data_IF_789156975321
#
_entry.id   IF_789156975321
#
_cell.length_a   1.000
_cell.length_b   1.000
_cell.length_c   1.000
_cell.angle_alpha   90.00
_cell.angle_beta   90.00
_cell.angle_gamma   90.00
#
_symmetry.space_group_name_H-M   'P 1'
#
loop_
_entity.id
_entity.type
_entity.pdbx_description
1 polymer ?
#
# COMPACT_ATOMS: atom_id res chain seq x y z
N UNK A 1 68.10 -1.90 -6.47
CA UNK A 1 67.89 -2.68 -7.69
C UNK A 1 67.10 -3.73 -6.71
N UNK A 2 65.47 -4.49 -6.94
CA UNK A 2 64.66 -3.67 -7.74
C UNK A 2 62.96 -3.92 -7.02
N UNK A 3 62.33 -2.70 -7.25
CA UNK A 3 61.00 -3.13 -7.01
C UNK A 3 60.21 -4.27 -7.47
N UNK A 4 59.06 -4.85 -6.84
CA UNK A 4 58.18 -5.62 -7.73
C UNK A 4 56.75 -5.13 -7.22
N UNK A 5 56.06 -4.21 -8.08
CA UNK A 5 54.55 -4.12 -7.90
C UNK A 5 53.94 -5.17 -8.23
N UNK A 6 52.78 -5.40 -7.63
CA UNK A 6 51.42 -6.50 -8.39
C UNK A 6 50.48 -5.64 -7.89
N UNK A 7 50.40 -5.26 -9.44
CA UNK A 7 48.93 -4.46 -9.89
C UNK A 7 47.49 -5.74 -9.38
N UNK A 8 46.94 -4.75 -9.20
CA UNK A 8 45.03 -5.20 -9.04
C UNK A 8 44.38 -4.44 -10.38
N UNK A 9 43.78 -6.04 -10.29
CA UNK A 9 43.12 -5.45 -12.28
C UNK A 9 41.56 -4.60 -11.37
N UNK A 10 41.17 -3.28 -12.07
CA UNK A 10 40.72 -2.43 -11.93
C UNK A 10 39.13 -3.47 -12.22
N UNK A 11 38.38 -3.32 -11.19
CA UNK A 11 36.76 -3.89 -10.72
C UNK A 11 35.97 -3.20 -11.61
N UNK A 12 35.27 -3.32 -12.57
CA UNK A 12 33.90 -3.15 -13.65
C UNK A 12 32.95 -2.94 -12.70
N UNK A 13 32.39 -1.64 -12.64
CA UNK A 13 31.01 -1.80 -12.07
C UNK A 13 30.00 -1.80 -12.91
N UNK A 14 28.43 -2.76 -12.54
CA UNK A 14 27.95 -2.79 -13.45
C UNK A 14 27.09 -1.66 -13.68
N UNK A 15 27.02 -1.58 -15.09
CA UNK A 15 25.74 -0.38 -15.48
C UNK A 15 24.47 -0.50 -14.39
N UNK A 16 23.56 0.82 -14.35
CA UNK A 16 22.19 0.58 -13.22
C UNK A 16 21.21 0.09 -14.92
N UNK A 17 20.27 -0.53 -14.94
CA UNK A 17 19.29 -0.81 -15.32
C UNK A 17 18.15 0.14 -15.53
N UNK A 18 17.99 0.79 -16.60
CA UNK A 18 16.91 1.89 -16.63
C UNK A 18 15.35 0.49 -16.37
N UNK A 19 14.87 0.90 -15.63
CA UNK A 19 13.21 0.31 -15.10
C UNK A 19 12.01 1.19 -16.34
N UNK A 20 11.16 0.54 -17.06
CA UNK A 20 10.11 1.01 -17.53
C UNK A 20 9.54 1.46 -16.79
N UNK A 21 8.89 2.67 -16.79
CA UNK A 21 7.96 3.49 -16.72
C UNK A 21 6.44 2.93 -16.71
N UNK A 22 5.85 2.35 -16.09
CA UNK A 22 3.88 1.91 -16.47
C UNK A 22 3.42 2.61 -14.86
N UNK A 23 3.44 3.31 -15.59
CA UNK A 23 1.87 3.69 -14.97
C UNK A 23 0.69 3.48 -15.09
N UNK A 24 -0.32 2.91 -13.93
CA UNK A 24 -1.27 2.36 -14.75
C UNK A 24 -2.35 3.76 -14.56
N UNK A 25 -2.90 3.42 -15.37
CA UNK A 25 -4.26 4.77 -15.95
C UNK A 25 -5.43 4.04 -15.26
N UNK A 26 -6.01 5.10 -14.19
CA UNK A 26 -7.46 4.56 -13.39
C UNK A 26 -8.28 5.45 -14.53
N UNK A 27 -9.29 4.51 -15.37
CA UNK A 27 -10.48 4.66 -16.42
C UNK A 27 -11.28 4.88 -14.94
N UNK A 28 -11.38 6.69 -14.86
CA UNK A 28 -12.89 7.23 -14.46
C UNK A 28 -13.81 6.31 -15.29
N UNK A 29 -15.01 5.59 -14.24
CA UNK A 29 -16.23 5.48 -14.69
C UNK A 29 -17.31 6.85 -14.30
N UNK A 30 -17.57 7.18 -15.92
CA UNK A 30 -18.53 8.24 -16.06
C UNK A 30 -19.89 7.82 -15.62
N UNK A 31 -20.72 8.14 -14.31
CA UNK A 31 -22.00 7.51 -14.33
C UNK A 31 -23.16 8.64 -14.84
N UNK A 32 -23.70 7.75 -16.37
CA UNK A 32 -24.67 8.40 -16.79
C UNK A 32 -25.86 8.20 -16.32
N UNK A 33 -26.99 9.87 -16.67
CA UNK A 33 -27.78 10.09 -15.97
C UNK A 33 -28.79 9.30 -16.55
N UNK A 34 -30.11 8.87 -15.76
CA UNK A 34 -31.43 8.68 -16.04
C UNK A 34 -32.02 8.08 -17.79
N UNK A 35 -32.96 7.08 -17.43
CA UNK A 35 -34.23 7.18 -18.46
C UNK A 35 -35.02 6.30 -17.95
N UNK A 36 -36.11 7.34 -18.08
CA UNK A 36 -37.98 6.53 -17.29
C UNK A 36 -38.04 5.61 -18.60
N UNK A 37 -38.59 4.81 -17.22
CA UNK A 37 -39.14 3.83 -18.01
C UNK A 37 -40.60 4.23 -18.86
N UNK A 38 -40.86 3.67 -20.15
CA UNK A 38 -42.12 4.11 -20.57
C UNK A 38 -43.18 2.33 -20.03
N UNK A 39 -44.27 3.43 -19.93
CA UNK A 39 -45.38 2.12 -19.28
C UNK A 39 -45.94 1.35 -20.35
N UNK A 40 -45.90 0.46 -20.75
CA UNK A 40 -46.70 -0.61 -21.27
C UNK A 40 -47.65 -1.15 -20.63
N UNK A 41 -49.01 -1.53 -20.95
CA UNK A 41 -50.19 -2.04 -20.36
C UNK A 41 -50.04 -3.92 -20.22
N UNK A 42 -50.53 -4.08 -19.14
CA UNK A 42 -50.66 -5.01 -18.45
C UNK A 42 -51.50 -6.41 -19.27
N UNK A 43 -50.89 -7.30 -19.95
CA UNK A 43 -51.19 -8.48 -20.37
C UNK A 43 -52.03 -9.16 -19.07
N UNK A 44 -53.25 -10.08 -18.49
CA UNK A 44 -53.67 -10.69 -17.82
C UNK A 44 -53.26 -11.61 -18.08
N UNK A 45 -52.43 -12.73 -17.56
CA UNK A 45 -52.13 -14.39 -17.69
C UNK A 45 -53.33 -14.90 -16.41
N UNK A 46 -53.75 -15.97 -16.91
CA UNK A 46 -54.69 -16.78 -15.77
C UNK A 46 -53.40 -17.18 -15.04
N UNK A 47 -53.73 -17.00 -13.69
CA UNK A 47 -53.32 -17.29 -12.65
C UNK A 47 -53.51 -19.39 -12.30
N UNK A 48 -52.02 -19.86 -12.38
CA UNK A 48 -52.26 -21.15 -12.14
C UNK A 48 -52.34 -21.43 -10.33
N UNK A 49 -52.96 -21.64 -10.48
CA UNK A 49 -53.54 -22.02 -8.96
C UNK A 49 -51.71 -23.01 -8.27
N UNK A 50 -50.80 -22.79 -7.87
CA UNK A 50 -49.60 -23.38 -7.05
C UNK A 50 -49.78 -23.66 -5.51
N UNK A 51 -50.54 -25.27 -5.55
CA UNK A 51 -50.49 -25.50 -4.52
C UNK A 51 -49.14 -25.29 -3.27
N UNK A 52 -49.60 -25.10 -2.31
CA UNK A 52 -48.55 -24.42 -1.28
C UNK A 52 -47.70 -25.76 -1.01
N UNK A 53 -45.85 -25.00 -1.76
CA UNK A 53 -45.34 -25.79 -1.61
C UNK A 53 -44.14 -26.25 -0.13
N UNK A 54 -44.60 -27.64 0.41
CA UNK A 54 -44.25 -28.01 1.43
C UNK A 54 -42.93 -27.95 1.52
N UNK A 55 -42.80 -26.84 2.45
CA UNK A 55 -41.39 -26.18 3.35
C UNK A 55 -41.27 -27.83 4.11
N UNK A 56 -40.34 -28.57 3.60
CA UNK A 56 -39.80 -29.73 3.71
C UNK A 56 -38.26 -29.21 4.55
N UNK A 57 -38.45 -28.50 5.25
CA UNK A 57 -36.96 -28.04 5.91
C UNK A 57 -36.32 -29.34 5.60
N UNK A 58 -35.36 -29.06 4.71
CA UNK A 58 -34.38 -30.17 4.92
C UNK A 58 -33.54 -29.82 6.17
N UNK A 59 -32.96 -30.74 6.78
CA UNK A 59 -32.28 -30.37 8.39
C UNK A 59 -30.61 -29.47 7.20
N UNK A 60 -30.33 -28.46 7.98
CA UNK A 60 -29.32 -27.64 7.83
C UNK A 60 -27.87 -28.26 7.89
N UNK A 61 -28.24 -29.43 8.46
CA UNK A 61 -26.97 -30.65 8.45
C UNK A 61 -26.90 -31.21 6.50
N UNK A 62 -28.33 -31.37 6.15
CA UNK A 62 -27.97 -31.72 4.90
C UNK A 62 -28.21 -30.99 3.64
N UNK A 63 -28.47 -29.78 3.68
CA UNK A 63 -28.60 -28.54 3.03
C UNK A 63 -26.20 -28.28 3.18
N UNK A 64 -26.00 -28.39 4.23
CA UNK A 64 -24.35 -28.47 4.20
C UNK A 64 -23.41 -29.01 3.77
N UNK A 65 -24.04 -30.31 3.64
CA UNK A 65 -23.24 -31.75 3.44
C UNK A 65 -23.58 -31.52 1.94
N UNK A 66 -24.53 -31.02 0.95
CA UNK A 66 -24.46 -30.96 -0.18
C UNK A 66 -23.62 -29.90 -0.56
N UNK A 67 -23.68 -28.73 -0.04
CA UNK A 67 -22.84 -27.80 -0.24
C UNK A 67 -20.85 -27.25 -0.22
N UNK A 68 -20.13 -28.38 0.59
CA UNK A 68 -19.24 -28.39 1.31
C UNK A 68 -18.82 -30.09 0.72
N UNK A 69 -18.08 -29.48 -0.66
CA UNK A 69 -17.31 -30.60 -0.93
C UNK A 69 -16.10 -30.72 -0.26
N UNK A 70 -15.43 -31.97 0.16
CA UNK A 70 -14.54 -31.70 1.70
C UNK A 70 -13.07 -31.71 0.83
N UNK A 71 -12.94 -31.96 -0.73
CA UNK A 71 -11.82 -31.56 -1.54
C UNK A 71 -11.74 -30.64 -1.84
N UNK A 72 -12.70 -29.44 -1.97
CA UNK A 72 -12.45 -27.81 -1.77
C UNK A 72 -11.69 -27.75 -1.05
N UNK A 73 -12.51 -28.12 0.85
CA UNK A 73 -11.81 -27.21 1.87
C UNK A 73 -10.48 -27.88 1.80
N UNK A 74 -10.44 -28.67 1.26
CA UNK A 74 -8.51 -29.67 1.53
C UNK A 74 -7.76 -28.52 0.71
N UNK A 75 -7.95 -28.40 -0.80
CA UNK A 75 -7.38 -27.15 -1.57
C UNK A 75 -7.44 -26.21 -1.19
N UNK A 76 -8.43 -25.12 -0.66
CA UNK A 76 -8.48 -23.86 -0.07
C UNK A 76 -7.26 -23.65 1.35
N UNK A 77 -7.98 -24.94 2.21
CA UNK A 77 -6.40 -24.74 3.17
C UNK A 77 -5.03 -25.01 2.88
N UNK A 78 -4.72 -25.65 1.71
CA UNK A 78 -3.62 -25.72 1.42
C UNK A 78 -3.07 -24.50 0.73
N UNK A 79 -4.18 -24.10 -0.25
CA UNK A 79 -3.64 -22.62 -0.95
C UNK A 79 -3.49 -21.50 0.29
N UNK A 80 -4.11 -21.44 0.74
CA UNK A 80 -3.86 -20.60 1.91
C UNK A 80 -3.06 -20.25 2.83
N UNK A 81 -3.07 -22.22 3.29
CA UNK A 81 -1.50 -22.10 3.53
C UNK A 81 -0.06 -21.51 3.24
N UNK A 82 0.07 -21.72 1.82
CA UNK A 82 0.63 -20.93 0.87
C UNK A 82 0.64 -19.68 0.88
N UNK A 83 -0.17 -19.08 0.57
CA UNK A 83 -0.57 -17.74 0.60
C UNK A 83 0.07 -17.04 2.30
N UNK A 84 -0.28 -17.66 3.08
CA UNK A 84 0.18 -17.04 4.33
C UNK A 84 1.66 -17.08 4.84
N UNK A 85 2.05 -18.51 4.58
CA UNK A 85 3.25 -18.46 4.16
C UNK A 85 4.32 -17.50 3.32
N UNK A 86 3.63 -17.34 2.51
CA UNK A 86 4.78 -16.06 1.19
C UNK A 86 4.30 -14.50 1.86
N UNK A 87 3.01 -14.68 2.88
CA UNK A 87 3.12 -13.49 3.09
C UNK A 87 3.52 -12.88 4.15
N UNK A 88 3.98 -13.61 5.53
CA UNK A 88 4.72 -14.00 6.78
C UNK A 88 6.74 -13.75 6.22
N UNK A 89 6.79 -14.55 4.75
CA UNK A 89 8.17 -14.35 4.12
C UNK A 89 8.79 -12.79 3.38
N UNK A 90 7.37 -12.57 2.91
CA UNK A 90 7.89 -10.82 2.56
C UNK A 90 7.53 -9.58 3.92
N UNK A 91 6.93 -10.11 4.66
CA UNK A 91 7.20 -9.41 6.06
C UNK A 91 8.51 -9.36 6.53
N UNK A 92 8.67 -10.18 7.00
CA UNK A 92 10.33 -10.88 7.11
C UNK A 92 11.64 -10.37 6.78
N UNK A 93 11.15 -9.97 5.28
CA UNK A 93 12.49 -9.29 4.51
C UNK A 93 11.83 -7.82 4.36
N UNK A 94 11.25 -7.62 4.60
CA UNK A 94 10.80 -6.20 4.88
C UNK A 94 11.11 -5.53 6.07
N UNK A 95 11.14 -6.56 6.90
CA UNK A 95 11.71 -5.90 8.44
C UNK A 95 13.06 -5.77 8.73
N UNK A 96 13.70 -7.15 7.63
CA UNK A 96 15.21 -6.68 8.11
C UNK A 96 15.68 -5.98 6.72
N UNK A 97 15.05 -5.60 5.66
CA UNK A 97 15.73 -4.42 4.59
C UNK A 97 15.46 -2.95 5.79
N UNK A 98 13.85 -3.29 6.32
CA UNK A 98 14.22 -1.79 7.09
C UNK A 98 14.97 -1.44 7.83
N UNK A 99 14.98 -2.46 9.22
CA UNK A 99 16.07 -2.60 10.36
C UNK A 99 17.33 -2.30 10.04
N UNK A 100 18.04 -3.41 9.07
CA UNK A 100 19.34 -3.05 9.03
C UNK A 100 19.98 -1.63 8.52
N UNK A 101 19.02 -1.09 7.46
CA UNK A 101 18.93 -0.18 6.79
C UNK A 101 18.87 1.54 7.91
N UNK A 102 18.06 1.11 8.86
CA UNK A 102 17.03 2.41 9.59
C UNK A 102 18.46 2.39 11.04
N UNK A 103 18.74 1.09 11.46
CA UNK A 103 19.74 0.93 12.68
C UNK A 103 20.89 1.37 12.34
N UNK A 104 21.48 0.86 10.88
CA UNK A 104 23.06 1.02 10.29
C UNK A 104 23.22 2.39 9.79
N UNK A 105 22.07 3.36 10.19
CA UNK A 105 22.10 4.84 9.68
C UNK A 105 21.82 5.77 10.50
N UNK A 106 20.99 5.11 11.77
CA UNK A 106 21.28 5.85 13.28
C UNK A 106 22.34 5.59 14.05
N UNK A 107 22.84 4.60 13.83
CA UNK A 107 24.46 4.57 14.84
C UNK A 107 25.61 5.67 14.09
N UNK A 108 25.47 5.97 12.82
CA UNK A 108 26.18 6.73 12.05
C UNK A 108 25.53 8.27 12.10
N UNK A 109 24.64 8.41 12.78
CA UNK A 109 24.25 9.73 12.80
C UNK A 109 24.14 10.13 14.37
N UNK A 110 24.95 9.43 15.26
CA UNK A 110 25.20 10.16 16.32
C UNK A 110 26.81 10.51 16.89
N UNK A 111 27.72 10.47 15.71
CA UNK A 111 28.50 11.47 15.35
C UNK A 111 28.56 13.03 16.03
N UNK A 112 29.35 13.68 16.54
CA UNK A 112 28.52 14.89 17.54
C UNK A 112 29.15 15.55 16.17
N UNK A 113 28.78 16.54 15.55
CA UNK A 113 28.86 17.91 15.16
C UNK A 113 28.12 19.28 15.89
N UNK A 114 28.36 19.15 17.11
CA UNK A 114 27.69 20.34 17.94
C UNK A 114 28.34 21.73 18.20
N UNK A 115 29.04 21.63 17.18
CA UNK A 115 29.72 23.12 16.67
C UNK A 115 29.16 24.13 16.27
N UNK A 116 28.19 24.11 15.18
CA UNK A 116 28.15 24.51 14.29
C UNK A 116 26.63 25.51 13.84
N UNK A 117 25.83 25.53 14.95
CA UNK A 117 24.21 25.63 14.29
C UNK A 117 23.68 27.01 14.88
N UNK A 118 24.24 28.21 15.69
CA UNK A 118 24.14 29.24 15.81
C UNK A 118 24.32 30.13 14.64
N UNK A 119 25.36 30.55 14.07
CA UNK A 119 25.78 31.61 13.01
C UNK A 119 24.44 31.49 11.55
N UNK A 120 24.01 30.39 11.52
CA UNK A 120 23.68 30.24 10.44
C UNK A 120 21.52 29.87 10.57
N UNK A 121 21.22 30.27 11.50
CA UNK A 121 19.80 30.26 12.01
C UNK A 121 18.97 31.41 10.99
N UNK A 122 19.82 32.35 11.35
CA UNK A 122 19.31 33.90 10.33
C UNK A 122 19.77 34.20 9.50
N UNK A 123 20.76 33.24 8.88
CA UNK A 123 20.28 33.39 7.20
C UNK A 123 19.27 32.27 6.76
N UNK A 124 19.52 31.16 7.75
CA UNK A 124 18.23 29.89 6.81
C UNK A 124 16.96 30.61 7.05
N UNK A 125 16.44 31.30 7.88
CA UNK A 125 15.04 32.26 8.55
C UNK A 125 15.13 33.15 7.26
N UNK A 126 16.46 34.09 6.64
CA UNK A 126 16.20 35.20 6.25
C UNK A 126 15.60 34.50 4.43
N UNK A 127 16.34 33.25 4.13
CA UNK A 127 16.39 32.68 2.74
C UNK A 127 14.79 31.86 2.79
N UNK A 128 14.38 31.30 3.89
CA UNK A 128 12.71 30.72 4.13
C UNK A 128 11.93 31.67 3.92
N UNK A 129 12.12 33.24 4.38
CA UNK A 129 11.38 34.12 4.44
C UNK A 129 11.52 34.83 3.24
N UNK A 130 12.56 34.65 2.26
CA UNK A 130 12.69 34.95 0.46
C UNK A 130 11.41 34.51 -0.15
N UNK A 131 10.98 33.08 0.17
CA UNK A 131 10.18 32.47 -0.74
C UNK A 131 8.64 32.04 -0.30
N UNK A 132 8.19 32.49 -1.17
CA UNK A 132 6.69 32.33 -0.57
C UNK A 132 6.16 30.79 -0.21
N UNK A 133 6.63 29.69 -0.25
CA UNK A 133 6.31 28.61 0.43
C UNK A 133 6.94 28.49 1.81
N UNK A 134 8.60 29.20 1.82
CA UNK A 134 8.72 29.14 2.97
C UNK A 134 8.41 29.78 4.13
N UNK A 135 8.15 31.05 4.23
CA UNK A 135 6.45 32.05 4.25
C UNK A 135 5.21 31.09 4.78
N UNK A 136 4.51 30.23 3.74
CA UNK A 136 3.34 29.70 4.06
C UNK A 136 3.93 28.48 5.24
N UNK A 137 5.26 28.08 5.09
CA UNK A 137 5.59 27.08 6.24
C UNK A 137 5.91 27.30 7.81
N UNK A 138 6.08 28.48 7.70
CA UNK A 138 6.41 29.14 9.13
C UNK A 138 5.00 29.65 9.83
N UNK A 139 3.93 30.18 8.79
CA UNK A 139 2.91 30.07 9.31
C UNK A 139 2.28 28.86 9.90
N UNK A 140 2.10 27.75 9.06
CA UNK A 140 2.28 26.36 9.43
C UNK A 140 3.15 25.87 10.68
N UNK A 141 3.90 25.89 11.04
CA UNK A 141 4.91 25.46 12.14
C UNK A 141 4.76 26.69 13.34
N UNK A 142 4.16 27.88 12.86
CA UNK A 142 3.25 28.76 14.05
C UNK A 142 1.82 28.34 14.71
N UNK A 143 0.86 27.75 13.74
CA UNK A 143 0.02 27.31 14.23
C UNK A 143 0.20 25.79 14.92
N UNK A 144 1.10 24.95 14.13
CA UNK A 144 0.78 23.65 15.14
C UNK A 144 1.12 23.93 16.55
N UNK A 145 2.38 24.96 16.77
CA UNK A 145 3.26 25.70 18.06
C UNK A 145 1.68 26.46 18.77
N UNK A 146 1.09 27.01 18.29
CA UNK A 146 -0.30 27.61 19.23
C UNK A 146 -1.28 26.47 19.35
N UNK A 147 -1.35 25.01 19.28
CA UNK A 147 -2.24 24.11 19.13
C UNK A 147 -3.53 24.58 20.05
N UNK A 148 -4.65 24.97 19.74
CA UNK A 148 -5.23 25.61 20.81
C UNK A 148 -6.23 24.41 21.56
N UNK A 149 -6.25 25.06 22.91
CA UNK A 149 -6.26 24.16 23.85
C UNK A 149 -8.03 24.55 24.13
N UNK A 150 -8.85 23.54 23.50
CA UNK A 150 -10.08 23.54 23.81
C UNK A 150 -10.09 22.13 24.59
#
# INVERSE_FOLDING_TARGET
FVRRAQGRPPQQSPKPRQRPAHSPQVKRQQVRSQRSPKSEPKQKHPQPEVAPPTLRSEGLPEHVSRHIRPGKVAQHAEQLGSDVGQSDERMESRLHEKFDHTLGNLQQSDAPSEEKREEDAAAQIADLLSHPEGVRQLILANEILRRPQW
#
